data_IF_803919715667
#
_entry.id   IF_803919715667
#
_cell.length_a   1.000
_cell.length_b   1.000
_cell.length_c   1.000
_cell.angle_alpha   90.00
_cell.angle_beta   90.00
_cell.angle_gamma   90.00
#
_symmetry.space_group_name_H-M   'P 1'
#
loop_
_entity.id
_entity.type
_entity.pdbx_description
1 polymer ?
#
# COMPACT_ATOMS: atom_id res chain seq x y z
N UNK A 1 2.70 21.35 -36.85
CA UNK A 1 1.41 20.23 -36.86
C UNK A 1 0.39 20.85 -36.06
N UNK A 2 -0.31 21.43 -36.83
CA UNK A 2 -1.87 21.95 -36.14
C UNK A 2 -2.67 20.15 -35.97
N UNK A 3 -2.54 20.32 -34.41
CA UNK A 3 -3.41 18.97 -34.24
C UNK A 3 -4.71 19.86 -33.87
N UNK A 4 -5.46 19.46 -34.68
CA UNK A 4 -7.04 20.12 -34.97
C UNK A 4 -7.40 19.24 -33.24
N UNK A 5 -7.72 19.54 -32.14
CA UNK A 5 -8.09 19.41 -31.14
C UNK A 5 -9.24 18.10 -31.19
N UNK A 6 -9.73 17.28 -30.85
CA UNK A 6 -10.51 16.04 -30.98
C UNK A 6 -11.33 16.43 -30.18
N UNK A 7 -12.78 17.00 -30.85
CA UNK A 7 -14.28 17.34 -30.23
C UNK A 7 -14.49 16.09 -29.37
N UNK A 8 -14.38 14.50 -29.77
CA UNK A 8 -14.52 13.65 -28.83
C UNK A 8 -13.69 12.28 -29.16
N UNK A 9 -13.11 11.96 -28.46
CA UNK A 9 -12.29 10.82 -28.13
C UNK A 9 -13.23 9.31 -27.28
N UNK A 10 -12.54 7.95 -28.17
CA UNK A 10 -13.32 6.93 -27.43
C UNK A 10 -11.89 6.01 -26.52
N UNK A 11 -11.95 5.76 -25.44
CA UNK A 11 -11.04 5.68 -24.87
C UNK A 11 -11.05 4.09 -24.07
N UNK A 12 -10.55 2.92 -23.58
CA UNK A 12 -10.55 1.67 -23.34
C UNK A 12 -9.64 1.80 -21.68
N UNK A 13 -9.98 1.74 -21.11
CA UNK A 13 -9.33 2.29 -19.76
C UNK A 13 -9.90 1.37 -18.29
N UNK A 14 -9.22 0.53 -18.39
CA UNK A 14 -9.49 -0.16 -16.42
C UNK A 14 -9.44 0.48 -15.69
N UNK A 15 -10.84 0.91 -14.51
CA UNK A 15 -10.68 1.88 -13.44
C UNK A 15 -10.88 3.37 -14.18
N UNK A 16 -10.59 3.80 -15.53
CA UNK A 16 -10.36 5.18 -15.76
C UNK A 16 -10.88 6.11 -15.10
N UNK A 17 -12.26 6.23 -14.59
CA UNK A 17 -12.38 6.91 -13.78
C UNK A 17 -12.06 7.41 -12.19
N UNK A 18 -11.32 6.42 -12.30
CA UNK A 18 -10.29 6.26 -10.45
C UNK A 18 -9.35 7.24 -10.98
N UNK A 19 -8.63 7.03 -12.12
CA UNK A 19 -7.34 7.63 -12.35
C UNK A 19 -6.83 9.13 -12.38
N UNK A 20 -5.96 9.50 -12.10
CA UNK A 20 -5.42 11.01 -11.85
C UNK A 20 -5.41 11.97 -13.21
N UNK A 21 -5.55 11.05 -14.00
CA UNK A 21 -5.84 11.57 -15.33
C UNK A 21 -7.66 11.71 -15.70
N UNK A 22 -8.48 11.43 -15.53
CA UNK A 22 -9.74 11.66 -15.33
C UNK A 22 -9.87 12.62 -14.38
N UNK A 23 -9.61 12.71 -13.47
CA UNK A 23 -9.58 13.54 -11.96
C UNK A 23 -9.24 15.34 -12.69
N UNK A 24 -8.06 15.33 -13.30
CA UNK A 24 -7.62 16.13 -13.74
C UNK A 24 -8.30 16.61 -14.72
N UNK A 25 -8.68 15.81 -15.90
CA UNK A 25 -9.29 16.58 -16.82
C UNK A 25 -10.75 17.04 -16.24
N UNK A 26 -11.72 16.24 -15.39
CA UNK A 26 -12.68 16.67 -15.11
C UNK A 26 -12.74 18.43 -14.66
N UNK A 27 -12.02 17.90 -13.46
CA UNK A 27 -11.72 19.36 -12.89
C UNK A 27 -11.01 20.51 -13.21
N UNK A 28 -10.12 20.01 -14.14
CA UNK A 28 -8.95 21.76 -14.78
C UNK A 28 -9.91 21.73 -15.97
N UNK A 29 -10.07 20.95 -16.94
CA UNK A 29 -10.36 20.97 -18.56
C UNK A 29 -11.74 21.07 -18.83
N UNK A 30 -12.84 20.54 -17.58
CA UNK A 30 -14.36 20.54 -18.09
C UNK A 30 -14.32 19.39 -19.29
N UNK A 31 -13.46 18.27 -19.08
CA UNK A 31 -13.40 17.36 -20.02
C UNK A 31 -14.82 16.24 -18.98
N UNK A 32 -15.91 16.10 -19.73
CA UNK A 32 -16.59 14.93 -19.75
C UNK A 32 -16.47 13.99 -20.03
N UNK A 33 -16.87 12.65 -19.21
CA UNK A 33 -16.68 11.59 -19.04
C UNK A 33 -18.10 11.15 -19.53
N UNK A 34 -18.17 9.75 -20.25
CA UNK A 34 -19.45 9.28 -20.40
C UNK A 34 -18.92 7.89 -20.32
N UNK A 35 -19.43 6.59 -19.38
CA UNK A 35 -19.52 5.20 -19.32
C UNK A 35 -20.03 5.06 -20.78
N UNK A 36 -19.17 4.23 -21.54
CA UNK A 36 -20.50 3.48 -22.69
C UNK A 36 -19.87 2.27 -22.21
N UNK A 37 -21.40 1.17 -22.71
CA UNK A 37 -21.62 -0.27 -22.79
C UNK A 37 -20.85 -0.12 -24.14
N UNK A 38 -20.54 -1.79 -24.19
CA UNK A 38 -20.01 -1.92 -25.52
C UNK A 38 -19.97 -3.84 -24.54
N UNK A 39 -19.94 -4.54 -26.00
CA UNK A 39 -19.99 -6.28 -25.46
C UNK A 39 -18.53 -6.32 -25.33
N UNK A 40 -18.68 -7.48 -24.04
CA UNK A 40 -17.44 -7.91 -23.29
C UNK A 40 -17.35 -9.45 -23.40
N UNK A 41 -15.84 -9.79 -24.11
CA UNK A 41 -15.63 -11.10 -23.90
C UNK A 41 -16.54 -11.70 -22.76
N UNK A 42 -16.54 -13.29 -22.80
CA UNK A 42 -17.53 -13.99 -21.36
C UNK A 42 -16.47 -14.97 -21.33
N UNK A 43 -15.76 -15.56 -19.64
CA UNK A 43 -15.11 -16.06 -19.67
C UNK A 43 -15.73 -17.78 -19.43
N UNK A 44 -15.22 -18.90 -19.61
CA UNK A 44 -15.75 -20.19 -19.45
C UNK A 44 -16.08 -20.76 -18.40
N UNK A 45 -15.03 -20.06 -17.19
CA UNK A 45 -15.08 -20.22 -15.70
C UNK A 45 -14.49 -18.77 -15.27
N UNK A 46 -15.93 -18.16 -14.10
CA UNK A 46 -15.63 -16.69 -13.34
C UNK A 46 -14.26 -17.22 -12.61
N UNK A 47 -13.66 -15.57 -12.64
CA UNK A 47 -12.01 -15.71 -12.04
C UNK A 47 -12.31 -16.18 -10.37
N UNK A 48 -13.83 -15.56 -10.03
CA UNK A 48 -13.50 -16.28 -8.59
C UNK A 48 -14.02 -17.23 -8.57
N UNK A 49 -13.78 -18.07 -9.15
CA UNK A 49 -13.59 -19.82 -9.31
C UNK A 49 -11.97 -20.37 -9.20
N UNK A 50 -11.14 -19.62 -9.33
CA UNK A 50 -10.30 -19.67 -10.56
C UNK A 50 -8.75 -19.05 -9.14
N UNK A 51 -9.09 -18.18 -8.84
CA UNK A 51 -8.64 -17.59 -7.64
C UNK A 51 -8.52 -17.61 -6.79
N UNK A 52 -7.15 -17.87 -5.54
CA UNK A 52 -6.69 -17.98 -4.53
C UNK A 52 -5.85 -16.82 -3.97
N UNK A 53 -6.45 -16.27 -2.92
CA UNK A 53 -5.33 -14.77 -2.30
C UNK A 53 -4.55 -14.91 -1.27
N UNK A 54 -3.83 -15.32 -1.14
CA UNK A 54 -2.65 -15.60 0.05
C UNK A 54 -2.02 -14.33 0.46
N UNK A 55 -2.13 -14.07 2.13
CA UNK A 55 -2.01 -12.92 2.48
C UNK A 55 -0.58 -12.77 3.72
N UNK A 56 0.34 -12.00 3.74
CA UNK A 56 1.28 -12.56 4.80
C UNK A 56 1.20 -11.66 6.41
N UNK A 57 0.75 -10.36 6.11
CA UNK A 57 0.17 -9.43 7.32
C UNK A 57 -1.44 -8.88 7.56
N UNK A 58 -1.40 -9.06 8.57
CA UNK A 58 -2.90 -9.18 9.15
C UNK A 58 -3.21 -8.04 9.25
N UNK A 59 -2.44 -6.86 9.46
CA UNK A 59 -2.38 -5.36 10.58
C UNK A 59 -0.89 -4.45 9.92
N UNK A 60 -0.72 -4.86 9.38
CA UNK A 60 0.58 -4.06 8.82
C UNK A 60 0.20 -4.20 7.37
N UNK A 61 0.33 -2.65 6.82
CA UNK A 61 0.55 -2.42 5.07
C UNK A 61 2.02 -2.35 4.52
N UNK A 62 1.48 -2.87 2.95
CA UNK A 62 3.20 -3.02 2.48
C UNK A 62 4.02 -1.39 2.55
N UNK A 63 4.92 -1.11 2.61
CA UNK A 63 5.84 -0.54 2.70
C UNK A 63 7.25 -0.56 2.27
N UNK A 64 7.77 0.39 1.24
CA UNK A 64 9.14 0.20 1.34
C UNK A 64 10.06 0.38 2.69
N UNK A 65 9.67 0.91 3.92
CA UNK A 65 10.10 1.07 5.40
C UNK A 65 9.99 -0.23 5.91
N UNK A 66 8.84 -1.16 5.72
CA UNK A 66 8.40 -2.29 6.36
C UNK A 66 8.94 -3.49 5.47
N UNK A 67 9.50 -3.34 4.71
CA UNK A 67 10.40 -3.95 3.59
C UNK A 67 11.91 -4.29 3.75
N UNK A 68 12.16 -3.31 4.86
CA UNK A 68 13.92 -2.87 5.65
C UNK A 68 13.81 -3.05 7.08
N UNK A 69 12.74 -3.59 7.81
CA UNK A 69 12.78 -4.28 8.94
C UNK A 69 13.46 -5.31 9.70
N UNK A 70 13.97 -5.38 10.61
CA UNK A 70 14.62 -6.84 10.75
C UNK A 70 14.27 -8.06 10.82
N UNK A 71 12.79 -8.10 10.38
CA UNK A 71 12.63 -9.47 9.77
C UNK A 71 12.73 -9.73 8.70
N UNK A 72 12.82 -8.92 7.98
CA UNK A 72 13.55 -9.46 6.72
C UNK A 72 12.03 -9.66 5.59
N UNK A 73 10.84 -9.22 5.68
CA UNK A 73 10.05 -9.74 5.51
C UNK A 73 9.84 -10.29 3.82
N UNK A 74 10.50 -9.89 2.80
CA UNK A 74 10.67 -10.37 1.61
C UNK A 74 11.44 -11.61 1.60
N UNK A 75 12.22 -11.90 2.08
CA UNK A 75 13.27 -12.98 1.81
C UNK A 75 12.41 -14.21 2.73
N UNK A 76 11.73 -13.91 4.19
CA UNK A 76 10.64 -14.84 4.18
C UNK A 76 9.84 -15.22 4.10
N UNK A 77 8.78 -14.55 3.03
CA UNK A 77 7.99 -14.60 2.07
C UNK A 77 8.33 -15.24 0.78
N UNK A 78 8.99 -15.06 0.28
CA UNK A 78 9.84 -15.44 -0.86
C UNK A 78 10.26 -17.22 -0.68
N UNK A 79 10.71 -17.24 0.71
CA UNK A 79 11.11 -19.03 0.83
C UNK A 79 9.30 -19.17 1.18
N UNK A 80 8.61 -19.20 1.56
CA UNK A 80 7.18 -19.63 1.85
C UNK A 80 6.85 -20.09 0.53
N UNK A 81 7.09 -19.21 -0.49
CA UNK A 81 6.31 -19.38 -1.76
C UNK A 81 7.05 -20.36 -2.52
N UNK A 82 8.44 -20.18 -2.19
CA UNK A 82 9.28 -21.54 -3.14
C UNK A 82 8.71 -22.58 -2.29
N UNK A 83 8.33 -23.01 -1.07
CA UNK A 83 8.32 -24.02 -0.47
C UNK A 83 6.24 -24.57 -0.86
N UNK A 84 5.54 -23.71 -1.00
CA UNK A 84 4.50 -23.73 -1.31
C UNK A 84 4.37 -24.24 -2.50
N UNK A 85 5.34 -23.50 -3.78
CA UNK A 85 4.71 -23.76 -5.24
C UNK A 85 5.62 -24.97 -5.83
N UNK A 86 6.71 -25.65 -4.84
CA UNK A 86 7.41 -26.17 -5.40
C UNK A 86 8.68 -25.92 -6.69
N UNK A 87 8.46 -26.39 -7.87
CA UNK A 87 9.15 -26.20 -8.57
C UNK A 87 8.55 -25.40 -9.90
N UNK A 88 7.41 -25.19 -9.38
CA UNK A 88 6.40 -24.42 -10.34
C UNK A 88 7.03 -22.89 -10.36
N UNK A 89 6.64 -22.08 -11.64
CA UNK A 89 7.57 -21.07 -11.90
C UNK A 89 6.23 -19.93 -11.43
N UNK A 90 6.78 -18.66 -10.55
CA UNK A 90 6.20 -17.72 -9.90
C UNK A 90 6.41 -16.43 -10.55
N UNK A 91 5.74 -15.88 -11.19
CA UNK A 91 5.14 -14.52 -12.10
C UNK A 91 5.67 -13.48 -10.97
N UNK A 92 6.40 -12.94 -10.73
CA UNK A 92 7.09 -12.09 -9.57
C UNK A 92 6.99 -10.70 -9.66
N UNK A 93 7.35 -9.42 -8.78
CA UNK A 93 7.21 -8.36 -8.65
C UNK A 93 7.86 -7.92 -7.18
N UNK A 94 8.89 -6.97 -7.02
CA UNK A 94 9.31 -6.41 -6.12
C UNK A 94 9.80 -4.97 -6.01
N UNK A 95 9.65 -3.98 -5.85
CA UNK A 95 10.47 -2.39 -6.23
C UNK A 95 11.77 -2.78 -6.37
N UNK A 96 12.51 -2.10 -7.18
CA UNK A 96 13.41 -2.22 -8.30
C UNK A 96 14.99 -2.83 -6.70
N UNK A 97 14.48 -1.63 -6.36
CA UNK A 97 15.91 -1.17 -4.88
C UNK A 97 15.80 -2.64 -3.93
N UNK A 98 14.60 -3.43 -4.03
CA UNK A 98 14.16 -4.38 -2.83
C UNK A 98 14.20 -6.06 -3.88
N UNK A 99 14.45 -5.76 -5.04
CA UNK A 99 14.66 -7.01 -5.98
C UNK A 99 15.69 -7.85 -5.10
N UNK A 100 16.63 -7.86 -4.81
CA UNK A 100 17.51 -8.60 -4.10
C UNK A 100 16.83 -9.32 -2.82
N UNK A 101 16.29 -8.10 -2.34
CA UNK A 101 16.01 -9.30 -1.14
C UNK A 101 14.95 -10.44 -0.72
N UNK A 102 14.59 -10.71 -2.24
CA UNK A 102 13.05 -11.45 -3.00
C UNK A 102 14.64 -12.31 -3.16
N UNK A 103 14.12 -14.18 -2.31
CA UNK A 103 14.22 -14.72 -2.70
C UNK A 103 14.01 -15.73 -4.53
N UNK A 104 12.80 -15.06 -5.04
CA UNK A 104 12.66 -15.63 -6.18
C UNK A 104 13.49 -15.70 -7.31
N UNK A 105 13.08 -16.81 -8.28
CA UNK A 105 14.11 -16.81 -9.46
C UNK A 105 14.11 -15.17 -10.22
N UNK A 106 15.40 -14.85 -10.74
CA UNK A 106 15.07 -13.44 -11.70
C UNK A 106 14.61 -13.85 -12.74
N UNK A 107 14.41 -14.91 -13.59
CA UNK A 107 14.30 -15.34 -14.73
C UNK A 107 12.68 -14.74 -15.23
N UNK A 108 11.91 -14.85 -13.71
CA UNK A 108 10.20 -14.80 -13.64
C UNK A 108 9.82 -13.20 -12.98
N UNK A 109 10.93 -12.77 -12.60
CA UNK A 109 10.49 -10.80 -12.57
C UNK A 109 10.07 -10.41 -13.75
N UNK A 110 9.25 -9.48 -13.30
CA UNK A 110 8.85 -8.25 -14.31
C UNK A 110 8.90 -6.93 -13.59
N UNK A 111 8.88 -5.94 -14.42
CA UNK A 111 8.62 -4.64 -12.93
C UNK A 111 6.97 -4.47 -12.58
N UNK A 112 6.75 -3.57 -11.66
CA UNK A 112 5.46 -4.05 -11.16
C UNK A 112 4.37 -3.72 -12.55
N UNK A 113 5.07 -2.10 -13.31
CA UNK A 113 4.21 -1.58 -14.38
C UNK A 113 5.10 -1.64 -15.48
N UNK A 114 4.53 -3.03 -15.88
CA UNK A 114 4.92 -3.49 -17.41
C UNK A 114 4.26 -3.71 -17.94
N UNK A 115 4.32 -2.75 -19.14
CA UNK A 115 3.03 -2.89 -20.29
C UNK A 115 2.97 -3.80 -21.37
N UNK A 116 2.08 -4.40 -22.05
CA UNK A 116 2.02 -5.03 -23.35
C UNK A 116 2.37 -6.68 -23.35
N UNK A 117 2.50 -7.20 -22.20
CA UNK A 117 2.73 -8.66 -21.80
C UNK A 117 1.87 -9.50 -22.20
N UNK A 118 1.78 -10.68 -23.03
CA UNK A 118 0.69 -11.25 -23.83
C UNK A 118 1.07 -12.99 -23.08
N UNK A 119 2.69 -12.83 -23.15
CA UNK A 119 3.90 -14.03 -23.01
C UNK A 119 3.60 -14.89 -21.37
N UNK A 120 2.65 -14.20 -20.70
CA UNK A 120 2.90 -14.76 -18.89
C UNK A 120 1.05 -15.12 -18.74
N UNK A 121 0.66 -15.34 -19.71
CA UNK A 121 -0.23 -16.38 -19.23
C UNK A 121 -0.16 -18.10 -19.08
N UNK A 122 1.06 -18.51 -18.75
CA UNK A 122 1.39 -19.82 -18.34
C UNK A 122 1.51 -19.48 -16.83
N UNK A 123 1.76 -18.87 -16.51
CA UNK A 123 1.82 -18.56 -15.06
C UNK A 123 0.31 -18.84 -14.09
N UNK A 124 0.36 -19.58 -13.65
CA UNK A 124 -0.71 -19.98 -12.41
C UNK A 124 0.12 -19.65 -10.49
N UNK A 125 1.17 -18.90 -10.66
CA UNK A 125 1.77 -18.66 -9.29
C UNK A 125 1.83 -17.37 -9.50
N UNK A 126 1.73 -16.24 -8.70
CA UNK A 126 2.17 -14.95 -8.83
C UNK A 126 2.41 -14.23 -7.83
N UNK A 127 2.74 -13.44 -7.70
CA UNK A 127 3.45 -12.70 -6.41
C UNK A 127 3.89 -11.09 -6.61
N UNK A 128 2.57 -10.40 -5.81
CA UNK A 128 3.44 -9.27 -5.62
C UNK A 128 3.87 -8.76 -4.28
N UNK A 129 5.20 -8.31 -4.27
CA UNK A 129 5.95 -8.02 -3.38
C UNK A 129 6.43 -6.20 -3.44
N UNK A 130 5.56 -5.64 -4.14
CA UNK A 130 5.92 -4.22 -3.98
C UNK A 130 4.98 -3.38 -3.42
N UNK A 131 5.49 -1.95 -2.96
CA UNK A 131 4.63 -1.48 -2.22
C UNK A 131 5.31 0.27 -2.87
N UNK A 132 3.82 0.62 -4.29
CA UNK A 132 3.89 1.25 -5.10
C UNK A 132 3.00 2.89 -4.35
N UNK A 133 3.31 3.36 -3.03
CA UNK A 133 2.67 4.31 -2.50
C UNK A 133 3.15 5.69 -2.91
N UNK A 134 2.42 6.42 -3.27
CA UNK A 134 2.99 7.97 -3.60
C UNK A 134 3.73 8.94 -2.32
N UNK A 135 4.73 9.23 -3.09
CA UNK A 135 5.69 10.40 -2.34
C UNK A 135 4.54 11.53 -1.70
N UNK A 136 4.90 12.00 -0.23
CA UNK A 136 4.76 12.96 0.86
C UNK A 136 4.16 14.55 -0.84
N UNK A 137 5.35 14.23 -1.51
CA UNK A 137 5.18 15.40 -2.47
C UNK A 137 4.09 15.22 -3.88
N UNK A 138 4.16 14.08 -3.73
CA UNK A 138 3.28 13.64 -5.05
C UNK A 138 2.27 13.75 -4.25
N UNK A 139 1.37 13.58 -3.47
CA UNK A 139 0.05 13.72 -2.69
C UNK A 139 0.03 15.39 -2.60
N UNK A 140 0.85 15.85 -1.79
CA UNK A 140 0.32 17.56 -1.50
C UNK A 140 0.04 17.81 -2.94
N UNK A 141 0.70 17.87 -4.25
CA UNK A 141 0.55 18.03 -5.72
C UNK A 141 -0.62 17.98 -5.89
N UNK A 142 -0.57 16.52 -5.85
CA UNK A 142 -2.35 16.58 -6.56
C UNK A 142 -3.47 16.52 -5.80
N UNK A 143 -3.34 16.65 -4.69
CA UNK A 143 -4.61 17.50 -3.79
C UNK A 143 -4.71 18.67 -4.05
N UNK A 144 -3.47 19.38 -4.04
CA UNK A 144 -3.63 20.71 -4.62
C UNK A 144 -4.34 21.30 -5.62
N UNK A 145 -4.18 20.17 -6.88
CA UNK A 145 -4.36 20.34 -8.42
C UNK A 145 -5.81 19.98 -8.50
N UNK A 146 -6.06 18.41 -8.25
CA UNK A 146 -7.79 17.90 -8.05
C UNK A 146 -8.14 17.52 -7.08
N UNK A 147 -7.89 17.81 -5.38
CA UNK A 147 -8.51 17.03 -4.44
C UNK A 147 -8.09 15.86 -4.04
N UNK A 148 -7.43 15.17 -5.18
CA UNK A 148 -7.03 13.49 -4.85
C UNK A 148 -6.47 13.28 -3.46
N UNK A 149 -7.61 12.55 -2.66
CA UNK A 149 -6.61 11.73 -1.48
C UNK A 149 -5.64 11.22 -1.43
N UNK A 150 -5.03 10.64 -0.90
CA UNK A 150 -3.55 9.69 -0.19
C UNK A 150 -4.23 8.34 -0.73
N UNK A 151 -5.48 8.00 -0.32
CA UNK A 151 -5.69 6.71 -0.25
C UNK A 151 -6.17 6.81 -1.89
N UNK A 152 -6.97 7.20 -2.43
CA UNK A 152 -7.36 7.61 -3.66
C UNK A 152 -5.82 7.16 -5.05
N UNK A 153 -5.37 8.13 -4.62
CA UNK A 153 -3.94 7.99 -5.31
C UNK A 153 -2.89 6.55 -4.95
N UNK A 154 -3.56 5.78 -3.57
CA UNK A 154 -2.82 4.43 -3.39
C UNK A 154 -3.86 3.36 -4.33
N UNK A 155 -4.83 3.42 -4.61
CA UNK A 155 -5.95 2.83 -5.31
C UNK A 155 -5.39 2.66 -6.64
N UNK A 156 -5.10 4.22 -7.23
CA UNK A 156 -4.67 4.07 -8.77
C UNK A 156 -3.30 3.88 -9.43
N UNK A 157 -2.37 4.21 -8.00
CA UNK A 157 -0.80 3.67 -8.39
C UNK A 157 -0.39 2.34 -7.74
N UNK A 158 -0.79 1.74 -6.82
CA UNK A 158 -0.58 0.55 -6.43
C UNK A 158 -1.39 -0.68 -6.61
N UNK A 159 -2.75 -0.42 -6.38
CA UNK A 159 -3.90 -1.32 -6.43
C UNK A 159 -4.20 -1.63 -7.78
N UNK A 160 -4.25 -0.86 -9.09
CA UNK A 160 -4.75 -0.99 -10.27
C UNK A 160 -3.25 -1.58 -10.77
N UNK A 161 -2.04 -1.44 -10.57
CA UNK A 161 -0.74 -1.99 -10.82
C UNK A 161 -0.65 -2.85 -10.46
N UNK A 162 -1.53 -3.42 -9.01
CA UNK A 162 -1.60 -4.54 -8.87
C UNK A 162 -2.30 -5.72 -9.37
N UNK A 163 -3.93 -5.48 -9.73
CA UNK A 163 -4.38 -5.58 -10.56
C UNK A 163 -3.72 -6.36 -11.99
N UNK A 164 -3.90 -5.06 -12.42
CA UNK A 164 -3.04 -5.46 -13.94
C UNK A 164 -2.26 -6.63 -14.21
N UNK A 165 -1.20 -6.21 -13.01
CA UNK A 165 -0.02 -7.58 -12.47
C UNK A 165 -0.47 -8.82 -12.96
N UNK A 166 -1.47 -9.05 -11.51
CA UNK A 166 -2.07 -10.56 -11.75
C UNK A 166 -2.73 -10.75 -12.49
N UNK A 167 -3.15 -10.24 -13.49
CA UNK A 167 -4.43 -10.13 -14.97
C UNK A 167 -2.93 -10.68 -16.16
N UNK A 168 -1.72 -10.45 -15.67
CA UNK A 168 -0.73 -10.81 -17.18
C UNK A 168 -1.25 -12.75 -16.79
N UNK A 169 -0.97 -13.42 -15.73
CA UNK A 169 -1.25 -14.36 -15.27
C UNK A 169 -2.24 -15.55 -16.33
N UNK A 170 -2.46 -16.91 -15.83
CA UNK A 170 -3.58 -17.58 -16.95
C UNK A 170 -4.93 -16.73 -16.59
N UNK A 171 -4.68 -15.97 -15.40
CA UNK A 171 -6.20 -15.46 -15.30
C UNK A 171 -6.90 -14.51 -16.84
N UNK A 172 -6.01 -14.36 -16.99
CA UNK A 172 -6.17 -13.31 -18.39
C UNK A 172 -6.65 -14.42 -19.48
N UNK A 173 -6.50 -15.76 -19.77
CA UNK A 173 -7.15 -16.79 -20.62
C UNK A 173 -8.39 -16.86 -20.11
N UNK A 174 -9.60 -16.62 -20.95
CA UNK A 174 -10.86 -16.32 -21.34
C UNK A 174 -11.40 -17.80 -21.04
N UNK A 175 -10.49 -18.72 -21.88
CA UNK A 175 -10.76 -19.99 -22.16
C UNK A 175 -10.37 -20.84 -21.29
N UNK A 176 -9.77 -21.22 -20.01
CA UNK A 176 -8.82 -21.72 -19.40
C UNK A 176 -9.88 -21.66 -17.92
N UNK A 177 -9.63 -22.80 -17.41
CA UNK A 177 -10.31 -23.18 -16.26
C UNK A 177 -9.33 -23.15 -14.73
N UNK A 178 -8.15 -22.81 -15.05
CA UNK A 178 -6.78 -23.57 -14.25
C UNK A 178 -6.85 -22.50 -13.58
N UNK A 179 -6.78 -23.28 -11.57
CA UNK A 179 -6.68 -22.22 -10.52
C UNK A 179 -4.86 -21.51 -10.31
N UNK A 180 -5.43 -20.60 -10.17
CA UNK A 180 -4.08 -19.47 -9.87
C UNK A 180 -3.85 -18.91 -8.37
N UNK A 181 -2.91 -19.22 -7.86
CA UNK A 181 -2.65 -18.58 -6.88
C UNK A 181 -1.78 -17.16 -6.62
N UNK A 182 -1.91 -16.23 -6.16
CA UNK A 182 -1.71 -15.12 -5.82
C UNK A 182 -1.59 -14.67 -4.18
N UNK A 183 -0.05 -14.37 -4.46
CA UNK A 183 0.50 -14.16 -2.80
C UNK A 183 0.85 -12.40 -2.99
N UNK A 184 0.35 -12.06 -1.88
CA UNK A 184 -0.11 -10.59 -1.66
C UNK A 184 1.03 -10.28 -0.15
N UNK A 185 1.09 -9.29 0.08
CA UNK A 185 2.13 -8.92 1.62
C UNK A 185 0.95 -8.34 2.36
N UNK A 186 -0.36 -7.73 2.37
CA UNK A 186 -0.88 -7.20 3.35
C UNK A 186 -2.54 -7.60 2.79
N UNK A 187 -3.09 -7.50 4.02
CA UNK A 187 -4.54 -7.37 4.05
C UNK A 187 -5.54 -6.70 3.12
N UNK A 188 -4.70 -5.58 2.98
CA UNK A 188 -5.73 -4.92 2.02
C UNK A 188 -5.04 -5.28 0.44
N UNK A 189 -3.88 -5.36 0.47
CA UNK A 189 -3.78 -6.08 -0.88
C UNK A 189 -4.74 -7.21 -1.57
N UNK A 190 -5.14 -7.46 -0.27
CA UNK A 190 -5.60 -9.13 -0.36
C UNK A 190 -7.54 -9.22 -0.78
N UNK A 191 -7.87 -7.76 -0.04
CA UNK A 191 -9.02 -7.20 -0.19
C UNK A 191 -9.19 -6.38 -1.51
N UNK A 192 -8.38 -5.81 -1.82
CA UNK A 192 -8.54 -5.11 -3.15
C UNK A 192 -9.09 -6.15 -4.33
N UNK A 193 -8.06 -7.56 -4.42
CA UNK A 193 -8.26 -8.32 -4.81
C UNK A 193 -9.63 -8.78 -5.30
N UNK A 194 -9.70 -9.53 -4.19
CA UNK A 194 -11.11 -10.28 -3.80
C UNK A 194 -12.15 -8.97 -4.45
N UNK A 195 -12.29 -7.97 -3.74
CA UNK A 195 -13.08 -6.87 -4.60
C UNK A 195 -13.22 -7.52 -6.38
N UNK A 196 -12.28 -7.24 -6.48
CA UNK A 196 -12.06 -7.21 -8.22
C UNK A 196 -12.09 -8.46 -8.99
N UNK A 197 -11.49 -9.28 -8.26
CA UNK A 197 -11.62 -11.11 -9.07
C UNK A 197 -12.56 -11.90 -8.42
N UNK A 198 -13.06 -11.74 -7.09
CA UNK A 198 -13.69 -12.31 -6.48
C UNK A 198 -12.48 -13.52 -5.56
N UNK A 199 -13.08 -15.22 -5.17
CA UNK A 199 -12.36 -15.96 -4.75
C UNK A 199 -11.87 -15.65 -3.22
N UNK A 200 -10.93 -16.38 -2.71
CA UNK A 200 -11.21 -17.57 -1.66
C UNK A 200 -9.46 -16.37 -1.07
N UNK A 201 -9.77 -15.82 0.39
CA UNK A 201 -8.53 -15.29 0.93
C UNK A 201 -8.24 -16.13 1.76
N UNK A 202 -6.75 -16.58 1.55
CA UNK A 202 -5.72 -17.70 3.16
C UNK A 202 -5.31 -16.40 3.68
N UNK A 203 -5.04 -15.78 4.81
CA UNK A 203 -4.12 -15.70 5.69
C UNK A 203 -2.85 -16.75 6.17
N UNK A 204 -1.83 -16.30 5.77
CA UNK A 204 -0.43 -17.22 6.09
C UNK A 204 0.49 -16.54 7.45
N UNK A 205 0.35 -16.80 8.75
CA UNK A 205 0.67 -16.05 9.99
C UNK A 205 1.78 -17.06 10.20
N UNK A 206 2.53 -16.04 11.08
CA UNK A 206 4.27 -16.80 11.13
C UNK A 206 5.35 -16.64 10.24
N UNK A 207 4.94 -15.96 8.90
CA UNK A 207 5.82 -15.27 8.14
C UNK A 207 6.66 -14.45 8.15
N UNK A 208 5.87 -12.96 8.62
CA UNK A 208 6.66 -12.04 9.00
C UNK A 208 5.77 -11.46 10.64
N UNK A 209 6.84 -10.76 11.38
CA UNK A 209 6.31 -9.97 12.21
C UNK A 209 5.21 -9.00 11.88
N UNK A 210 4.01 -9.20 12.41
CA UNK A 210 2.72 -8.51 12.15
C UNK A 210 2.14 -7.82 13.52
N UNK A 211 2.74 -6.98 14.33
CA UNK A 211 2.07 -5.92 14.93
C UNK A 211 1.41 -4.88 14.76
N UNK A 212 0.49 -4.86 15.74
CA UNK A 212 -0.63 -3.76 15.08
C UNK A 212 0.24 -2.47 15.37
N UNK A 213 -0.19 -1.57 14.12
CA UNK A 213 0.71 -0.32 14.31
C UNK A 213 -0.04 0.36 15.92
N UNK A 214 1.22 1.07 16.28
CA UNK A 214 1.02 1.63 17.48
C UNK A 214 -0.33 2.74 17.21
N UNK A 215 -1.48 2.97 17.34
CA UNK A 215 -2.03 4.35 17.08
C UNK A 215 -1.97 4.62 19.27
N UNK A 216 -1.62 6.21 18.93
CA UNK A 216 -1.35 7.36 20.05
C UNK A 216 -3.10 7.87 19.71
N UNK A 217 -3.73 7.82 18.48
CA UNK A 217 -5.34 9.11 18.92
C UNK A 217 -6.17 7.91 17.75
N UNK A 218 -7.37 8.70 17.54
CA UNK A 218 -8.66 7.99 16.91
C UNK A 218 -8.61 7.82 15.31
N UNK A 219 -7.55 9.45 14.77
CA UNK A 219 -6.93 9.57 13.84
C UNK A 219 -5.95 8.49 13.31
N UNK A 220 -5.35 7.53 13.68
CA UNK A 220 -4.44 6.40 13.45
C UNK A 220 -2.96 6.69 13.87
N UNK A 221 -2.18 5.45 13.52
CA UNK A 221 -1.03 5.73 13.46
C UNK A 221 -0.23 6.95 13.37
N UNK A 222 1.27 6.92 13.77
CA UNK A 222 1.79 8.55 13.56
C UNK A 222 2.53 8.26 11.94
N UNK A 223 2.88 9.30 11.30
CA UNK A 223 3.35 9.08 10.01
C UNK A 223 4.91 9.54 10.99
N UNK A 224 6.37 8.88 9.60
CA UNK A 224 7.16 8.91 10.24
C UNK A 224 7.56 10.68 10.70
N UNK A 225 7.10 11.64 10.12
CA UNK A 225 7.44 12.78 9.98
C UNK A 225 6.68 13.73 11.44
N UNK A 226 5.27 13.17 11.91
CA UNK A 226 4.89 13.25 13.10
C UNK A 226 5.65 12.54 13.77
N UNK A 227 6.07 11.40 14.30
CA UNK A 227 7.30 10.44 15.15
C UNK A 227 8.51 11.39 15.37
N UNK A 228 8.91 12.09 14.27
CA UNK A 228 10.00 12.62 14.34
C UNK A 228 9.67 14.14 15.25
N UNK A 229 8.65 15.00 14.92
CA UNK A 229 8.29 16.04 15.78
C UNK A 229 7.39 15.75 17.05
N UNK A 230 6.91 14.66 17.14
CA UNK A 230 6.15 14.29 18.52
C UNK A 230 7.39 13.71 19.61
N UNK A 231 8.62 13.03 18.84
CA UNK A 231 9.66 12.71 19.79
C UNK A 231 10.55 14.04 20.27
N UNK A 232 10.53 14.68 19.46
CA UNK A 232 11.27 16.24 19.13
C UNK A 232 10.62 17.32 20.51
N UNK A 233 9.52 17.32 20.44
CA UNK A 233 8.54 18.35 21.71
C UNK A 233 8.64 17.43 22.22
N UNK A 234 8.12 15.93 22.70
CA UNK A 234 8.00 15.10 24.19
C UNK A 234 9.05 15.54 24.51
N UNK A 235 10.34 15.20 24.15
CA UNK A 235 11.92 15.18 24.52
C UNK A 235 11.62 16.43 25.40
N UNK A 236 11.33 17.61 24.96
CA UNK A 236 10.92 18.87 25.84
C UNK A 236 10.04 19.22 26.93
N UNK A 237 8.79 18.71 26.59
CA UNK A 237 7.69 18.83 27.34
C UNK A 237 8.53 17.73 28.66
N UNK A 238 9.04 16.79 28.23
CA UNK A 238 9.88 16.12 29.44
C UNK A 238 10.56 17.02 30.62
N UNK A 239 11.75 17.12 29.67
CA UNK A 239 12.55 18.23 30.20
C UNK A 239 12.10 19.26 31.05
N UNK A 240 11.30 20.31 30.51
CA UNK A 240 10.41 21.33 31.17
C UNK A 240 9.19 20.88 32.41
N UNK A 241 8.95 19.49 32.40
CA UNK A 241 8.17 19.16 33.99
C UNK A 241 7.14 19.54 33.34
N UNK A 242 6.77 19.48 32.68
CA UNK A 242 5.31 20.23 31.91
C UNK A 242 4.95 19.34 31.45
N UNK A 243 2.64 18.70 31.24
CA UNK A 243 2.14 17.71 31.04
C UNK A 243 1.47 18.18 29.61
N UNK A 244 1.68 19.93 28.94
CA UNK A 244 1.29 19.83 27.50
C UNK A 244 2.26 20.89 26.77
N UNK A 245 2.09 20.91 25.98
CA UNK A 245 3.42 21.44 24.74
C UNK A 245 3.36 22.77 24.97
N UNK A 246 1.92 23.32 25.00
CA UNK A 246 1.34 24.33 25.00
C UNK A 246 1.86 25.02 25.91
N UNK A 247 2.58 24.56 26.58
CA UNK A 247 2.91 25.31 28.36
C UNK A 247 4.70 25.51 28.25
N UNK A 248 5.23 24.91 27.12
CA UNK A 248 6.30 25.25 26.93
C UNK A 248 6.64 26.63 26.99
N UNK A 249 8.21 26.97 27.71
CA UNK A 249 8.04 28.68 28.12
C UNK A 249 8.48 29.07 26.55
N UNK A 250 8.27 30.09 26.76
CA UNK A 250 8.18 31.01 25.32
C UNK A 250 9.31 31.05 24.76
N UNK A 251 10.49 30.96 24.97
CA UNK A 251 11.94 30.99 24.53
C UNK A 251 11.68 30.29 23.21
N UNK A 252 10.96 29.92 22.54
CA UNK A 252 10.94 29.27 21.45
C UNK A 252 9.41 29.50 20.85
N UNK A 253 9.52 30.18 19.65
CA UNK A 253 7.76 29.87 19.31
C UNK A 253 7.70 28.32 19.09
N UNK A 254 6.53 27.91 19.36
CA UNK A 254 5.77 26.27 18.91
C UNK A 254 5.97 26.36 17.36
N UNK A 255 5.53 27.34 16.72
CA UNK A 255 5.54 27.15 15.29
C UNK A 255 4.14 26.19 14.88
N UNK A 256 3.89 26.53 13.57
CA UNK A 256 2.39 25.63 13.70
C UNK A 256 2.11 24.05 13.61
N UNK A 257 2.36 23.79 14.96
CA UNK A 257 2.00 22.57 15.42
C UNK A 257 0.38 22.48 15.06
N UNK A 258 -0.04 21.37 14.62
CA UNK A 258 -1.35 21.38 14.67
C UNK A 258 -2.55 20.51 15.51
N UNK A 259 -3.41 20.63 15.76
CA UNK A 259 -4.10 20.26 17.12
C UNK A 259 -3.99 18.74 17.09
N UNK A 260 -3.78 18.07 16.17
CA UNK A 260 -3.45 16.37 16.19
C UNK A 260 -1.91 16.57 16.64
N UNK A 261 -0.73 17.08 16.40
CA UNK A 261 0.29 16.70 16.72
C UNK A 261 0.07 17.20 18.09
N UNK A 262 -0.13 18.22 18.94
CA UNK A 262 -0.53 18.67 19.76
C UNK A 262 -0.49 17.55 20.90
N UNK A 263 -2.14 16.75 20.38
CA UNK A 263 -2.71 15.71 21.22
C UNK A 263 -1.53 14.84 21.22
N UNK A 264 -0.61 14.14 20.20
CA UNK A 264 -0.02 12.84 19.78
C UNK A 264 1.43 13.09 21.16
N UNK A 265 1.56 14.44 21.09
CA UNK A 265 2.99 14.62 22.11
C UNK A 265 2.51 14.95 23.46
N UNK A 266 1.58 15.21 23.95
CA UNK A 266 0.83 15.41 25.33
C UNK A 266 1.02 13.71 25.60
N UNK A 267 -0.10 12.87 24.38
CA UNK A 267 -0.36 11.72 24.46
C UNK A 267 0.83 10.47 25.38
N UNK A 268 1.98 10.63 24.59
CA UNK A 268 3.13 10.25 24.36
C UNK A 268 3.82 10.74 25.29
N UNK A 269 4.18 12.02 25.76
CA UNK A 269 4.60 12.47 27.24
C UNK A 269 3.79 11.79 28.54
N UNK A 270 2.58 11.94 28.41
CA UNK A 270 2.43 11.24 29.55
C UNK A 270 2.12 9.72 29.90
N UNK A 271 2.54 8.75 28.95
CA UNK A 271 2.59 7.46 28.59
C UNK A 271 4.21 7.56 28.69
N UNK A 272 5.17 8.35 28.87
CA UNK A 272 6.89 8.15 29.06
C UNK A 272 7.16 8.31 30.43
N UNK A 273 5.98 9.35 31.16
CA UNK A 273 6.11 10.09 32.99
C UNK A 273 5.33 8.60 33.31
N UNK A 274 4.41 7.85 33.12
CA UNK A 274 3.86 6.92 33.48
C UNK A 274 4.75 5.77 33.79
N UNK A 275 5.40 5.87 32.53
CA UNK A 275 6.65 4.08 32.61
C UNK A 275 8.02 4.46 33.05
N UNK A 276 8.26 5.34 33.72
CA UNK A 276 9.45 6.05 34.84
C UNK A 276 8.63 5.90 35.97
N UNK A 277 7.56 6.42 36.17
CA UNK A 277 6.40 5.95 37.81
C UNK A 277 6.56 4.66 38.09
N UNK A 278 6.27 3.62 37.19
CA UNK A 278 6.11 2.39 37.43
C UNK A 278 7.53 1.29 37.82
N UNK A 279 8.83 2.04 36.92
CA UNK A 279 10.27 1.22 36.85
C UNK A 279 10.70 2.05 38.36
N UNK A 280 10.07 3.22 38.85
CA UNK A 280 10.23 3.82 40.45
C UNK A 280 9.87 2.81 41.24
N UNK A 281 8.48 2.21 40.89
CA UNK A 281 8.35 1.55 42.24
C UNK A 281 8.66 0.17 42.16
N UNK A 282 9.25 -0.66 41.16
CA UNK A 282 9.67 -1.65 40.89
C UNK A 282 11.13 -2.01 41.77
N UNK A 283 12.10 -0.58 42.09
CA UNK A 283 13.55 -0.55 41.77
C UNK A 283 13.00 -0.04 44.08
N UNK A 284 12.03 0.19 44.49
CA UNK A 284 11.88 0.50 45.65
C UNK A 284 11.42 -0.81 46.42
N UNK A 285 10.95 -1.95 45.92
CA UNK A 285 10.74 -2.94 46.27
C UNK A 285 11.78 -4.10 46.86
#
# INVERSE_FOLDING_TARGET
MNLIAFKRVRMLGDEMMKSVTAEVWQKKWGVEFQCLDFPRRSRTVPTAKRVSIVYFAEHRDSSITRFKEGDVPLAAISEFIKKDTGEKPVLWTANERLKADCLLPATDFISPKAHGRNDLQHYTHVAWLAAMKASKFEITSLQSVCGMTSQALTDWREYNALYQFVMRSNLRDYDSATPVVVYVFSRKQAEYLQQRLGGELRHVSGIVVDEQPRAYDADGPMTASERNKVKHWRDKVLAAGVSDVRHLPPSKPLGKLSEREVRLINATALKATAANDDNGLMLAA
#
